data_IF_492660640693
#
_entry.id   IF_492660640693
#
_cell.length_a   1.000
_cell.length_b   1.000
_cell.length_c   1.000
_cell.angle_alpha   90.00
_cell.angle_beta   90.00
_cell.angle_gamma   90.00
#
_symmetry.space_group_name_H-M   'P 1'
#
loop_
_entity.id
_entity.type
_entity.pdbx_description
1 polymer ?
#
# COMPACT_ATOMS: atom_id res chain seq x y z
N UNK A 1 -32.23 5.51 56.81
CA UNK A 1 -30.56 6.26 57.83
C UNK A 1 -30.18 4.81 58.29
N UNK A 2 -29.01 4.85 57.61
CA UNK A 2 -27.43 4.54 57.89
C UNK A 2 -25.82 5.19 57.16
N UNK A 3 -25.80 6.15 57.38
CA UNK A 3 -24.74 6.94 57.24
C UNK A 3 -23.50 5.79 57.93
N UNK A 4 -22.18 5.86 57.38
CA UNK A 4 -21.29 6.54 57.01
C UNK A 4 -20.07 5.40 57.37
N UNK A 5 -18.92 6.07 56.98
CA UNK A 5 -17.73 5.39 57.12
C UNK A 5 -16.72 6.07 56.19
N UNK A 6 -15.64 7.01 57.40
CA UNK A 6 -14.79 7.51 56.47
C UNK A 6 -13.52 6.88 57.18
N UNK A 7 -12.54 6.69 56.78
CA UNK A 7 -11.20 6.65 57.22
C UNK A 7 -10.09 6.99 56.43
N UNK A 8 -9.72 8.77 56.57
CA UNK A 8 -8.73 8.30 57.37
C UNK A 8 -7.23 8.41 56.77
N UNK A 9 -6.21 9.60 57.05
CA UNK A 9 -5.05 9.83 56.26
C UNK A 9 -3.97 9.12 56.91
N UNK A 10 -2.53 8.98 55.71
CA UNK A 10 -1.30 8.78 56.58
C UNK A 10 -0.39 9.54 55.60
N UNK A 11 0.31 10.70 56.53
CA UNK A 11 0.98 11.58 56.16
C UNK A 11 2.82 10.85 56.22
N UNK A 12 3.51 11.47 55.29
CA UNK A 12 4.99 11.85 55.64
C UNK A 12 5.88 10.80 54.63
N UNK A 13 6.96 11.15 53.48
CA UNK A 13 7.62 12.24 53.88
C UNK A 13 8.98 11.94 54.34
N UNK A 14 9.91 11.57 53.88
CA UNK A 14 11.34 11.58 53.71
C UNK A 14 12.18 11.64 52.20
N UNK A 15 13.12 12.42 52.12
CA UNK A 15 13.99 12.85 50.84
C UNK A 15 15.05 11.61 50.45
N UNK A 16 15.61 11.71 49.50
CA UNK A 16 16.93 11.18 48.97
C UNK A 16 17.48 12.09 47.61
N UNK A 17 17.82 13.06 47.76
CA UNK A 17 19.00 12.97 46.72
C UNK A 17 19.54 12.05 45.93
N UNK A 18 19.71 12.06 44.68
CA UNK A 18 20.85 11.48 43.66
C UNK A 18 20.96 12.12 42.90
N UNK A 19 21.78 13.22 42.95
CA UNK A 19 21.77 14.21 41.75
C UNK A 19 23.27 13.37 40.70
N UNK A 20 22.82 13.30 39.44
CA UNK A 20 23.58 12.50 38.44
C UNK A 20 23.44 13.38 37.03
N UNK A 21 24.14 14.65 37.05
CA UNK A 21 24.90 15.32 36.10
C UNK A 21 25.01 15.08 34.64
N UNK A 22 24.31 16.17 33.69
CA UNK A 22 23.97 16.46 32.48
C UNK A 22 25.34 16.08 31.62
N UNK A 23 25.57 15.29 30.42
CA UNK A 23 26.51 15.45 29.79
C UNK A 23 26.17 15.76 28.02
N UNK A 24 26.59 16.79 27.92
CA UNK A 24 26.68 17.67 26.53
C UNK A 24 27.51 17.79 26.14
N UNK A 25 28.05 16.83 24.92
CA UNK A 25 28.92 16.35 24.14
C UNK A 25 28.88 17.72 22.76
N UNK A 26 29.53 18.84 22.83
CA UNK A 26 29.06 19.47 21.60
C UNK A 26 30.54 19.68 20.66
N UNK A 27 30.45 19.36 19.59
CA UNK A 27 31.68 19.59 18.14
C UNK A 27 32.57 20.50 18.19
N UNK A 28 33.66 20.36 17.57
CA UNK A 28 34.01 21.58 16.40
C UNK A 28 33.98 20.78 15.54
N UNK A 29 34.22 22.25 14.27
CA UNK A 29 34.13 21.42 13.08
C UNK A 29 35.74 21.80 12.16
N UNK A 30 36.46 21.48 11.26
CA UNK A 30 37.50 22.17 11.03
C UNK A 30 37.56 22.16 9.08
N UNK A 31 37.89 23.41 8.81
CA UNK A 31 37.22 24.02 7.98
C UNK A 31 38.78 23.85 6.49
N UNK A 32 38.39 23.97 5.34
CA UNK A 32 39.04 23.72 3.99
C UNK A 32 40.22 24.33 3.10
N UNK A 33 40.91 24.62 2.56
CA UNK A 33 41.94 25.41 2.20
C UNK A 33 43.67 24.93 2.10
N UNK A 34 44.07 25.26 0.89
CA UNK A 34 44.39 25.13 -0.13
C UNK A 34 45.59 24.98 -0.98
N UNK A 35 45.48 25.08 -2.74
CA UNK A 35 47.12 25.50 -3.48
C UNK A 35 48.20 24.23 -2.82
N UNK A 36 48.36 24.13 -3.98
CA UNK A 36 49.83 24.05 -4.78
C UNK A 36 49.98 23.26 -6.07
N UNK A 37 49.54 24.12 -7.57
CA UNK A 37 50.11 23.82 -8.45
C UNK A 37 51.85 23.35 -8.76
N UNK A 38 52.19 22.29 -9.64
CA UNK A 38 53.23 22.43 -10.51
C UNK A 38 53.13 20.58 -11.52
N UNK A 39 53.86 20.82 -12.60
CA UNK A 39 53.89 21.74 -13.75
C UNK A 39 54.31 20.26 -15.18
N UNK A 40 53.68 20.69 -16.40
CA UNK A 40 54.76 19.01 -17.10
C UNK A 40 54.53 18.19 -17.68
N UNK A 41 53.63 17.82 -18.40
CA UNK A 41 53.45 17.87 -20.00
C UNK A 41 54.91 16.29 -20.49
N UNK A 42 54.00 15.19 -21.29
CA UNK A 42 54.93 15.27 -22.28
C UNK A 42 53.58 14.21 -23.62
N UNK A 43 53.63 15.01 -24.85
CA UNK A 43 53.04 14.89 -25.73
C UNK A 43 53.55 13.32 -26.70
N UNK A 44 52.33 12.35 -26.63
CA UNK A 44 52.93 11.41 -27.59
C UNK A 44 51.49 10.97 -28.94
N UNK A 45 51.81 11.94 -30.12
CA UNK A 45 50.89 12.09 -31.15
C UNK A 45 50.97 10.79 -31.80
N UNK A 46 49.89 10.38 -32.10
CA UNK A 46 49.40 9.29 -32.96
C UNK A 46 47.81 9.30 -33.60
N UNK A 47 48.32 9.61 -34.68
CA UNK A 47 47.16 10.31 -36.02
C UNK A 47 45.86 9.00 -35.74
N UNK A 48 44.62 9.33 -35.35
CA UNK A 48 43.85 8.04 -35.70
C UNK A 48 42.37 8.92 -36.26
N UNK A 49 42.01 8.89 -37.52
CA UNK A 49 40.76 9.65 -37.91
C UNK A 49 39.06 9.85 -37.41
N UNK A 50 39.01 11.29 -37.31
CA UNK A 50 37.99 11.64 -37.15
C UNK A 50 36.85 10.86 -37.70
N UNK A 51 36.11 9.82 -37.54
CA UNK A 51 34.67 9.63 -38.65
C UNK A 51 33.80 10.37 -37.58
N UNK A 52 33.61 11.21 -37.03
CA UNK A 52 32.51 12.34 -36.56
C UNK A 52 30.76 11.96 -36.94
N UNK A 53 30.34 10.73 -36.85
CA UNK A 53 29.01 10.39 -36.86
C UNK A 53 28.63 11.32 -35.40
N UNK A 54 28.58 12.85 -35.22
CA UNK A 54 27.78 13.32 -34.56
C UNK A 54 26.08 13.08 -35.20
N UNK A 55 25.70 11.86 -34.42
CA UNK A 55 24.09 11.50 -34.65
C UNK A 55 23.93 11.64 -32.98
N UNK A 56 22.95 13.11 -32.77
CA UNK A 56 22.29 13.05 -31.61
C UNK A 56 21.61 11.94 -30.83
N UNK A 57 21.72 11.79 -29.45
CA UNK A 57 21.06 10.42 -29.40
C UNK A 57 19.26 10.60 -29.55
N UNK A 58 17.94 10.12 -30.75
CA UNK A 58 17.29 10.26 -30.39
C UNK A 58 16.76 9.75 -29.11
N UNK A 59 15.45 10.53 -28.21
CA UNK A 59 15.41 9.71 -26.98
C UNK A 59 14.52 8.54 -27.38
N UNK A 60 15.10 7.72 -26.70
CA UNK A 60 14.00 6.28 -26.73
C UNK A 60 12.99 6.66 -26.04
N UNK A 61 11.95 6.72 -26.65
CA UNK A 61 10.64 6.34 -25.85
C UNK A 61 10.65 5.32 -25.06
N UNK A 62 10.62 5.10 -23.48
CA UNK A 62 10.58 3.90 -22.62
C UNK A 62 8.95 3.06 -22.83
N UNK A 63 9.18 2.69 -23.77
CA UNK A 63 8.03 1.62 -23.84
C UNK A 63 7.73 0.98 -22.95
N UNK A 64 7.07 1.21 -21.78
CA UNK A 64 6.62 0.60 -20.57
C UNK A 64 5.98 -1.09 -20.76
N UNK A 65 7.01 -2.37 -21.43
CA UNK A 65 6.06 -3.73 -21.99
C UNK A 65 5.80 -4.33 -20.44
N UNK A 66 4.77 -4.39 -20.07
CA UNK A 66 4.48 -5.48 -19.20
C UNK A 66 5.02 -6.38 -19.55
N UNK A 67 5.56 -7.26 -18.31
CA UNK A 67 6.57 -8.24 -18.76
C UNK A 67 5.24 -9.40 -18.39
N UNK A 68 5.53 -10.80 -19.32
CA UNK A 68 4.33 -11.62 -19.38
C UNK A 68 3.80 -12.10 -17.91
N UNK A 69 4.45 -12.42 -17.45
CA UNK A 69 4.45 -12.50 -15.83
C UNK A 69 3.65 -11.63 -15.24
N UNK A 70 3.64 -10.61 -15.66
CA UNK A 70 2.93 -9.93 -14.95
C UNK A 70 1.35 -9.20 -15.50
N UNK A 71 1.45 -9.51 -17.12
CA UNK A 71 -0.25 -9.85 -17.60
C UNK A 71 -0.97 -11.03 -17.20
N UNK A 72 -0.24 -12.09 -16.70
CA UNK A 72 -0.42 -13.65 -16.19
C UNK A 72 -0.71 -13.04 -14.81
N UNK A 73 -0.22 -12.50 -13.94
CA UNK A 73 -0.68 -11.93 -12.84
C UNK A 73 -2.13 -11.14 -12.88
N UNK A 74 -2.07 -10.37 -13.04
CA UNK A 74 -3.22 -9.29 -13.50
C UNK A 74 -4.49 -10.39 -13.91
N UNK A 75 -3.79 -10.88 -15.25
CA UNK A 75 -5.03 -11.82 -15.65
C UNK A 75 -5.80 -12.74 -14.68
N UNK A 76 -4.92 -13.26 -13.81
CA UNK A 76 -5.13 -14.19 -12.69
C UNK A 76 -5.80 -13.82 -11.54
N UNK A 77 -5.52 -12.82 -11.20
CA UNK A 77 -6.50 -11.57 -10.15
C UNK A 77 -7.76 -11.05 -10.66
N UNK A 78 -7.59 -11.07 -11.99
CA UNK A 78 -9.21 -10.62 -12.49
C UNK A 78 -9.66 -11.88 -12.49
N UNK A 79 -9.22 -13.29 -12.85
CA UNK A 79 -10.47 -14.43 -12.87
C UNK A 79 -10.33 -14.90 -11.27
N UNK A 80 -9.63 -14.46 -10.47
CA UNK A 80 -10.18 -14.53 -8.62
C UNK A 80 -11.38 -14.08 -8.48
N UNK A 81 -11.13 -12.33 -8.52
CA UNK A 81 -11.78 -11.54 -8.19
C UNK A 81 -13.66 -11.36 -8.86
N UNK A 82 -13.63 -12.30 -10.16
CA UNK A 82 -14.70 -12.35 -10.67
C UNK A 82 -15.52 -13.89 -10.55
N UNK A 83 -14.48 -14.66 -9.81
CA UNK A 83 -14.74 -15.66 -9.38
C UNK A 83 -14.76 -16.73 -10.37
N UNK A 84 -14.14 -16.68 -11.99
CA UNK A 84 -13.88 -17.74 -12.88
C UNK A 84 -12.51 -18.77 -12.19
N UNK A 85 -11.92 -18.36 -11.30
CA UNK A 85 -11.10 -18.98 -10.20
C UNK A 85 -11.80 -19.74 -9.01
N UNK A 86 -12.33 -20.39 -8.37
CA UNK A 86 -13.49 -20.50 -7.68
C UNK A 86 -12.92 -21.19 -6.04
N UNK A 87 -12.91 -20.30 -5.16
CA UNK A 87 -12.39 -20.61 -3.57
C UNK A 87 -12.51 -22.01 -3.69
N UNK A 88 -11.74 -22.73 -2.75
CA UNK A 88 -11.59 -24.19 -2.65
C UNK A 88 -10.88 -25.06 -3.30
N UNK A 89 -11.13 -24.40 -5.13
CA UNK A 89 -10.88 -25.25 -6.44
C UNK A 89 -9.15 -25.47 -6.36
N UNK A 90 -8.40 -26.03 -6.84
CA UNK A 90 -6.76 -26.29 -6.89
C UNK A 90 -6.74 -26.72 -8.43
N UNK A 91 -5.71 -25.40 -8.86
CA UNK A 91 -5.50 -25.30 -10.12
C UNK A 91 -3.99 -25.72 -10.84
N UNK A 92 -3.91 -25.97 -11.37
CA UNK A 92 -2.21 -26.26 -11.98
C UNK A 92 -1.47 -25.29 -12.85
N UNK A 93 -0.18 -24.48 -12.77
CA UNK A 93 0.69 -24.19 -13.82
C UNK A 93 0.61 -24.46 -15.02
N UNK A 94 0.51 -26.02 -15.50
CA UNK A 94 0.50 -25.97 -17.14
C UNK A 94 -1.60 -25.81 -17.08
N UNK A 95 -2.44 -26.33 -16.77
CA UNK A 95 -3.83 -26.12 -17.20
C UNK A 95 -4.13 -24.61 -17.07
N UNK A 96 -3.32 -23.46 -16.73
CA UNK A 96 -3.38 -22.43 -16.67
C UNK A 96 -3.04 -21.65 -17.78
N UNK A 97 -1.77 -22.55 -17.50
CA UNK A 97 -1.02 -21.67 -19.10
C UNK A 97 -1.30 -22.21 -20.10
N UNK A 98 -2.10 -23.65 -20.38
CA UNK A 98 -2.62 -23.66 -21.60
C UNK A 98 -3.94 -22.89 -22.04
N UNK A 99 -4.56 -23.16 -20.68
CA UNK A 99 -5.58 -21.34 -20.40
C UNK A 99 -5.40 -20.00 -21.18
N UNK A 100 -3.99 -19.52 -20.84
CA UNK A 100 -3.80 -18.45 -21.27
C UNK A 100 -2.70 -18.28 -22.34
N UNK A 101 -2.38 -19.42 -22.95
CA UNK A 101 -1.83 -19.26 -24.25
C UNK A 101 0.05 -19.65 -24.12
N UNK A 102 0.33 -19.68 -22.22
CA UNK A 102 1.70 -19.54 -22.55
C UNK A 102 2.44 -20.63 -21.59
N UNK A 103 3.49 -20.74 -21.23
CA UNK A 103 4.44 -21.70 -20.57
C UNK A 103 3.70 -21.68 -19.21
N UNK A 104 4.18 -22.69 -18.52
CA UNK A 104 3.53 -22.97 -17.26
C UNK A 104 4.89 -22.27 -16.37
N UNK A 105 5.84 -21.66 -16.76
CA UNK A 105 6.87 -21.17 -16.40
C UNK A 105 6.19 -20.02 -15.38
N UNK A 106 5.23 -18.69 -16.56
CA UNK A 106 5.44 -17.05 -15.99
C UNK A 106 3.51 -17.75 -15.32
N UNK A 107 3.46 -18.71 -15.69
CA UNK A 107 1.97 -18.97 -14.49
C UNK A 107 1.97 -19.29 -13.24
N UNK A 108 3.63 -20.31 -13.03
CA UNK A 108 4.00 -20.58 -11.78
C UNK A 108 4.48 -19.59 -10.56
N UNK A 109 5.21 -18.55 -11.33
CA UNK A 109 5.50 -17.23 -10.82
C UNK A 109 4.67 -16.43 -10.25
N UNK A 110 3.67 -16.56 -11.34
CA UNK A 110 2.40 -15.62 -11.18
C UNK A 110 1.78 -16.36 -9.84
N UNK A 111 1.47 -17.25 -9.72
CA UNK A 111 0.62 -18.35 -8.64
C UNK A 111 1.32 -18.22 -7.21
N UNK A 112 2.69 -18.12 -7.32
CA UNK A 112 3.69 -17.99 -5.99
C UNK A 112 3.27 -16.87 -5.81
N UNK A 113 3.57 -15.40 -6.83
CA UNK A 113 3.22 -14.22 -5.90
C UNK A 113 1.46 -14.35 -5.77
N UNK A 114 0.54 -15.21 -6.13
CA UNK A 114 -0.14 -14.96 -5.37
C UNK A 114 -0.47 -15.70 -3.62
N UNK A 115 0.55 -16.61 -4.01
CA UNK A 115 0.69 -17.69 -2.50
C UNK A 115 0.98 -16.80 -1.50
N UNK A 116 2.70 -15.63 -2.31
CA UNK A 116 2.83 -14.78 -1.27
C UNK A 116 1.65 -14.05 -0.54
N UNK A 117 0.53 -13.65 -1.97
CA UNK A 117 -0.34 -12.31 -1.10
C UNK A 117 -1.48 -12.99 -0.41
N UNK A 118 -1.46 -14.11 -0.26
CA UNK A 118 -2.49 -14.77 0.39
C UNK A 118 -4.20 -15.21 -0.60
N UNK A 119 -3.51 -15.02 -1.69
CA UNK A 119 -4.81 -15.23 -2.58
C UNK A 119 -5.18 -17.00 -2.96
N UNK A 120 -4.03 -17.75 -2.67
CA UNK A 120 -3.59 -19.07 -3.14
C UNK A 120 -2.92 -19.52 -1.98
N UNK A 121 -3.55 -21.35 -2.02
CA UNK A 121 -1.84 -21.75 -1.09
C UNK A 121 -1.62 -22.70 -2.05
N UNK A 122 -0.13 -23.22 -2.23
CA UNK A 122 0.83 -24.49 -2.08
C UNK A 122 0.07 -25.76 -2.37
N UNK A 123 -0.29 -26.35 -3.17
CA UNK A 123 -0.98 -27.57 -3.33
C UNK A 123 0.65 -28.58 -3.50
N UNK A 124 1.34 -29.44 -2.94
CA UNK A 124 1.96 -29.98 -3.23
C UNK A 124 1.94 -30.83 -4.15
N UNK A 125 2.69 -31.06 -5.36
CA UNK A 125 2.57 -31.86 -6.16
C UNK A 125 0.95 -32.06 -7.29
N UNK A 126 0.22 -30.75 -6.87
CA UNK A 126 -1.01 -30.55 -7.73
C UNK A 126 -1.14 -29.61 -7.96
N UNK A 127 -0.79 -28.71 -7.64
CA UNK A 127 -0.78 -26.66 -8.11
C UNK A 127 -1.12 -25.99 -6.86
N UNK A 128 -2.13 -24.55 -7.53
CA UNK A 128 -2.12 -23.78 -6.47
C UNK A 128 -3.88 -24.15 -6.00
N UNK A 129 -4.51 -24.04 -4.47
CA UNK A 129 -5.64 -24.13 -4.05
C UNK A 129 -6.00 -22.55 -4.00
N UNK A 130 -7.47 -22.34 -4.40
CA UNK A 130 -7.72 -20.61 -4.14
C UNK A 130 -8.61 -20.85 -2.33
N UNK A 131 -8.41 -19.52 -1.90
CA UNK A 131 -8.16 -19.75 -0.84
C UNK A 131 -10.02 -19.57 -0.74
N UNK A 132 -10.50 -20.30 0.57
CA UNK A 132 -11.50 -19.92 0.81
C UNK A 132 -11.47 -18.87 2.01
N UNK A 133 -12.31 -17.89 1.83
CA UNK A 133 -12.64 -17.05 3.24
C UNK A 133 -14.22 -16.84 3.22
N UNK A 134 -14.62 -17.00 4.64
CA UNK A 134 -15.88 -16.64 5.30
C UNK A 134 -16.02 -15.25 5.63
N UNK A 135 -17.44 -15.37 5.89
CA UNK A 135 -17.51 -13.47 6.15
C UNK A 135 -17.25 -13.05 7.41
N UNK A 136 -17.32 -13.99 8.24
CA UNK A 136 -16.52 -13.89 9.49
C UNK A 136 -15.20 -13.30 9.54
N UNK A 137 -14.24 -14.13 8.37
CA UNK A 137 -12.78 -14.06 8.61
C UNK A 137 -12.95 -12.27 8.20
N UNK A 138 -13.66 -11.92 6.88
CA UNK A 138 -13.27 -10.84 5.82
C UNK A 138 -13.82 -9.78 7.30
N UNK A 139 -15.10 -9.41 8.27
CA UNK A 139 -15.23 -8.41 9.53
C UNK A 139 -14.28 -8.72 10.44
N UNK A 140 -13.41 -9.92 10.54
CA UNK A 140 -12.12 -9.51 11.15
C UNK A 140 -11.28 -8.91 10.79
N UNK A 141 -10.94 -9.08 9.41
CA UNK A 141 -9.82 -8.21 9.00
C UNK A 141 -9.95 -6.47 9.05
N UNK A 142 -11.42 -6.01 8.74
CA UNK A 142 -12.31 -5.49 8.67
C UNK A 142 -11.85 -4.13 10.04
N UNK A 143 -12.37 -5.30 11.05
CA UNK A 143 -12.03 -4.78 12.43
C UNK A 143 -10.62 -4.18 13.24
N UNK A 144 -9.60 -5.25 12.67
CA UNK A 144 -8.20 -4.86 12.64
C UNK A 144 -7.44 -3.69 11.54
N UNK A 145 -7.94 -3.41 10.48
CA UNK A 145 -7.66 -2.62 9.65
C UNK A 145 -8.29 -1.15 10.17
N UNK A 146 -9.69 -1.02 11.10
CA UNK A 146 -9.94 0.23 11.41
C UNK A 146 -9.35 0.63 12.57
N UNK A 147 -9.07 -0.48 13.20
CA UNK A 147 -8.02 -0.30 15.00
C UNK A 147 -6.71 0.44 14.89
N UNK A 148 -6.06 0.05 13.37
CA UNK A 148 -4.76 0.44 12.80
C UNK A 148 -5.14 1.73 11.96
N UNK A 149 -5.74 1.49 10.72
CA UNK A 149 -6.07 2.67 9.44
C UNK A 149 -6.52 3.93 10.29
N UNK A 150 -7.80 3.74 11.05
CA UNK A 150 -8.37 5.09 11.66
C UNK A 150 -7.39 5.99 12.17
N UNK A 151 -6.58 5.63 13.55
CA UNK A 151 -5.98 6.44 13.94
C UNK A 151 -4.58 7.19 13.33
N UNK A 152 -4.14 6.39 12.37
CA UNK A 152 -3.29 6.95 11.60
C UNK A 152 -4.06 8.30 10.49
N UNK A 153 -4.96 7.50 10.40
CA UNK A 153 -5.38 8.71 9.29
C UNK A 153 -6.03 10.46 9.53
N UNK A 154 -6.80 9.63 11.25
CA UNK A 154 -7.31 10.98 12.35
C UNK A 154 -5.62 11.79 12.64
N UNK A 155 -5.07 10.86 13.24
CA UNK A 155 -3.76 11.66 13.36
C UNK A 155 -2.99 12.84 11.77
N UNK A 156 -2.86 11.92 10.80
CA UNK A 156 -2.10 12.94 9.87
C UNK A 156 -3.09 14.12 9.87
N UNK A 157 -4.57 13.97 9.93
CA UNK A 157 -5.39 14.99 9.34
C UNK A 157 -5.02 16.30 10.15
N UNK A 158 -4.70 16.39 11.27
CA UNK A 158 -4.10 17.23 12.30
C UNK A 158 -2.74 17.89 11.63
N UNK A 159 -1.82 17.00 11.29
CA UNK A 159 -0.86 17.12 11.29
C UNK A 159 0.04 17.50 9.26
N UNK A 160 -0.99 16.93 8.83
CA UNK A 160 -0.39 16.83 7.30
C UNK A 160 -0.66 18.17 6.47
N UNK A 161 -0.09 18.95 5.98
CA UNK A 161 -0.40 19.90 4.88
C UNK A 161 -1.27 19.81 4.08
N UNK A 162 -2.07 20.44 3.84
CA UNK A 162 -3.18 20.80 3.04
C UNK A 162 -3.19 20.11 1.23
N UNK A 163 -1.87 20.97 1.26
CA UNK A 163 -1.44 21.20 -0.39
C UNK A 163 -0.86 18.99 -0.46
N UNK A 164 -0.09 18.58 0.54
CA UNK A 164 -0.38 17.22 0.56
C UNK A 164 -1.25 16.33 0.42
N UNK A 165 -2.60 16.54 0.33
CA UNK A 165 -3.84 15.89 0.33
C UNK A 165 -4.54 16.27 -0.98
N UNK A 166 -4.21 17.36 -1.61
CA UNK A 166 -5.04 17.97 -2.92
C UNK A 166 -3.48 17.52 -4.23
N UNK A 167 -2.61 16.68 -3.25
CA UNK A 167 -1.93 15.78 -4.47
C UNK A 167 -1.98 14.36 -4.52
N UNK A 168 -3.35 14.25 -3.89
CA UNK A 168 -3.55 12.60 -4.02
C UNK A 168 -4.77 12.78 -4.67
N UNK A 169 -5.54 13.74 -5.24
CA UNK A 169 -6.45 13.64 -5.52
C UNK A 169 -6.54 12.75 -7.44
N UNK A 170 -5.75 12.78 -7.88
CA UNK A 170 -5.76 12.07 -9.20
C UNK A 170 -5.53 10.58 -8.67
N UNK A 171 -5.42 10.44 -7.70
CA UNK A 171 -5.45 8.76 -6.98
C UNK A 171 -6.65 8.25 -6.83
N UNK A 172 -7.14 9.18 -6.03
CA UNK A 172 -9.07 9.11 -5.65
C UNK A 172 -9.53 9.29 -7.07
N UNK A 173 -8.97 10.10 -7.72
CA UNK A 173 -10.22 10.02 -9.38
C UNK A 173 -9.74 8.48 -10.01
N UNK A 174 -9.03 7.86 -9.76
CA UNK A 174 -8.09 6.70 -10.69
C UNK A 174 -8.90 5.48 -9.88
N UNK A 175 -9.33 5.87 -8.82
CA UNK A 175 -10.09 4.63 -8.20
C UNK A 175 -11.59 4.85 -8.64
N UNK A 176 -12.28 6.00 -8.85
CA UNK A 176 -13.27 6.39 -9.63
C UNK A 176 -13.06 6.22 -10.96
N UNK A 177 -12.96 5.99 -12.06
CA UNK A 177 -12.51 5.57 -12.98
C UNK A 177 -12.08 4.00 -12.83
N UNK A 178 -11.95 3.60 -12.20
CA UNK A 178 -11.40 2.22 -12.22
C UNK A 178 -12.84 1.34 -11.85
N UNK A 179 -13.37 2.17 -10.54
CA UNK A 179 -15.19 1.85 -10.53
C UNK A 179 -15.88 1.53 -11.40
N UNK A 180 -16.34 2.90 -12.52
CA UNK A 180 -16.82 3.15 -13.52
C UNK A 180 -16.45 2.20 -14.71
N UNK A 181 -15.51 1.08 -14.75
CA UNK A 181 -15.17 0.28 -15.64
C UNK A 181 -16.19 -1.09 -15.45
N UNK A 182 -16.38 -1.10 -14.10
CA UNK A 182 -17.26 -2.34 -13.50
C UNK A 182 -16.55 -3.48 -13.34
N UNK A 183 -15.11 -3.18 -14.03
CA UNK A 183 -14.05 -4.29 -13.34
C UNK A 183 -13.37 -4.41 -12.03
N UNK A 184 -14.32 -5.34 -10.94
CA UNK A 184 -13.70 -5.40 -9.49
C UNK A 184 -12.11 -5.52 -9.58
N UNK A 185 -11.33 -5.82 -10.54
CA UNK A 185 -10.39 -6.33 -9.74
C UNK A 185 -9.21 -4.93 -10.36
N UNK A 186 -9.64 -4.23 -11.31
CA UNK A 186 -9.06 -2.81 -11.47
C UNK A 186 -9.78 -2.00 -9.95
N UNK A 187 -10.70 -2.42 -9.93
CA UNK A 187 -10.77 -1.40 -8.84
C UNK A 187 -10.18 -1.31 -7.42
N UNK A 188 -10.08 -2.58 -6.97
CA UNK A 188 -9.42 -3.50 -6.13
C UNK A 188 -8.22 -2.73 -6.26
N UNK A 189 -7.40 -2.51 -7.09
CA UNK A 189 -6.12 -2.51 -7.24
C UNK A 189 -5.59 -0.59 -7.47
N UNK A 190 -7.16 0.24 -7.64
CA UNK A 190 -6.78 1.28 -7.28
C UNK A 190 -7.60 1.91 -6.54
N UNK A 191 -8.14 1.23 -5.88
CA UNK A 191 -8.61 0.88 -4.20
C UNK A 191 -7.18 0.95 -3.11
N UNK A 192 -6.73 -0.27 -3.21
CA UNK A 192 -5.25 -0.57 -2.46
C UNK A 192 -3.97 0.65 -2.53
N UNK A 193 -4.17 1.32 -4.16
CA UNK A 193 -3.45 2.28 -4.56
C UNK A 193 -3.70 3.88 -3.65
N UNK A 194 -4.75 3.70 -3.54
CA UNK A 194 -5.47 5.07 -3.14
C UNK A 194 -5.23 4.90 -1.25
N UNK A 195 -5.54 3.89 -0.52
CA UNK A 195 -5.33 3.39 0.57
C UNK A 195 -3.67 3.53 1.40
N UNK A 196 -2.91 2.90 0.45
CA UNK A 196 -1.69 3.05 0.27
C UNK A 196 -0.72 4.57 0.40
N UNK A 197 -1.30 5.46 -0.57
CA UNK A 197 -0.82 6.86 -0.48
C UNK A 197 -1.03 7.34 0.41
N UNK A 198 -2.47 7.50 0.87
CA UNK A 198 -2.94 8.20 2.04
C UNK A 198 -1.78 7.48 3.55
N UNK A 199 -2.19 6.27 3.66
CA UNK A 199 -0.93 5.94 4.83
C UNK A 199 0.59 6.53 5.21
N UNK A 200 0.93 6.45 3.48
CA UNK A 200 2.54 6.38 3.29
C UNK A 200 2.96 7.79 3.65
N UNK A 201 1.56 8.77 3.60
CA UNK A 201 2.13 10.05 4.18
C UNK A 201 2.54 10.22 6.25
N UNK A 202 2.34 9.43 6.52
CA UNK A 202 2.90 8.55 8.01
C UNK A 202 4.24 8.25 8.12
N UNK A 203 4.91 8.69 6.93
CA UNK A 203 5.92 7.67 7.21
C UNK A 203 6.67 6.99 7.75
N UNK A 204 5.77 5.98 8.05
CA UNK A 204 5.70 4.68 8.81
C UNK A 204 5.79 3.46 7.60
N UNK A 205 6.90 3.19 7.52
CA UNK A 205 6.64 1.74 6.01
C UNK A 205 6.59 0.18 6.22
N UNK A 206 6.45 0.11 7.90
CA UNK A 206 6.16 -0.99 8.23
C UNK A 206 4.35 -1.27 8.51
N UNK A 207 3.94 0.16 9.27
CA UNK A 207 2.61 0.57 9.05
C UNK A 207 1.90 0.22 7.28
N UNK A 208 2.22 0.86 6.57
CA UNK A 208 2.06 0.82 5.26
C UNK A 208 2.23 -0.49 4.67
N UNK A 209 2.66 -1.22 5.10
CA UNK A 209 3.13 -3.03 4.87
C UNK A 209 2.07 -3.58 5.17
N UNK A 210 1.88 -3.43 6.63
CA UNK A 210 0.87 -4.52 7.28
C UNK A 210 -0.48 -3.72 6.75
N UNK A 211 -0.91 -2.89 6.86
CA UNK A 211 -2.50 -2.34 6.04
C UNK A 211 -2.13 -3.10 5.26
N UNK A 212 -1.36 -2.33 3.91
CA UNK A 212 -1.24 -3.10 2.99
C UNK A 212 -2.09 -4.53 2.60
N UNK A 213 -1.15 -5.02 3.23
CA UNK A 213 -1.09 -6.76 3.10
C UNK A 213 -2.69 -7.42 3.71
N UNK A 214 -3.45 -6.26 4.69
CA UNK A 214 -4.75 -6.37 5.68
C UNK A 214 -5.75 -6.44 4.42
N UNK A 215 -5.35 -5.09 3.79
CA UNK A 215 -6.34 -4.47 2.88
C UNK A 215 -6.68 -5.43 1.56
N UNK A 216 -5.46 -5.92 1.47
CA UNK A 216 -5.70 -6.95 -0.13
C UNK A 216 -6.11 -8.06 0.35
N UNK A 217 -6.21 -8.75 1.67
CA UNK A 217 -7.01 -9.53 2.66
C UNK A 217 -7.92 -9.37 2.37
N UNK A 218 -8.96 -8.21 2.56
CA UNK A 218 -9.89 -8.03 2.33
C UNK A 218 -11.06 -8.05 1.43
N UNK A 219 -10.30 -7.50 0.57
CA UNK A 219 -10.83 -7.80 -1.05
C UNK A 219 -11.08 -9.14 -1.78
N UNK A 220 -10.22 -9.97 -1.55
CA UNK A 220 -10.71 -11.53 -1.87
C UNK A 220 -12.24 -11.82 -1.95
N UNK A 221 -12.72 -12.76 -3.04
CA UNK A 221 -14.50 -12.95 -2.77
C UNK A 221 -14.48 -13.77 -1.67
N UNK A 222 -15.91 -13.57 -1.32
CA UNK A 222 -16.57 -14.37 0.13
C UNK A 222 -16.51 -15.75 -0.91
N UNK A 223 -16.50 -16.89 -0.32
CA UNK A 223 -17.96 -18.12 -0.75
C UNK A 223 -19.04 -17.68 -1.29
N UNK A 224 -19.56 -18.20 -1.75
CA UNK A 224 -20.88 -18.76 -2.23
C UNK A 224 -21.37 -16.83 -2.32
N UNK A 225 -21.00 -15.91 -2.31
CA UNK A 225 -21.13 -14.66 -2.64
C UNK A 225 -21.17 -14.34 -4.35
N UNK A 226 -22.40 -14.98 -4.70
CA UNK A 226 -22.64 -14.49 -6.08
C UNK A 226 -22.47 -12.57 -5.97
N UNK A 227 -21.46 -11.90 -7.15
CA UNK A 227 -21.39 -10.70 -7.43
C UNK A 227 -22.31 -9.50 -6.74
N UNK A 228 -22.24 -9.76 -5.27
CA UNK A 228 -23.01 -9.08 -4.39
C UNK A 228 -22.88 -7.28 -4.46
N UNK A 229 -22.04 -6.91 -5.39
CA UNK A 229 -21.60 -5.35 -4.85
C UNK A 229 -21.78 -5.28 -6.87
N UNK A 230 -22.73 -4.54 -7.17
CA UNK A 230 -22.73 -4.04 -8.78
C UNK A 230 -21.92 -3.01 -8.89
N UNK A 231 -21.76 -2.83 -10.32
CA UNK A 231 -21.04 -1.56 -11.01
C UNK A 231 -21.49 -0.20 -9.82
N UNK A 232 -22.45 -0.17 -9.26
CA UNK A 232 -22.96 1.42 -8.80
C UNK A 232 -22.49 1.34 -7.10
N UNK A 233 -22.28 0.12 -6.48
CA UNK A 233 -21.67 -0.23 -5.22
C UNK A 233 -20.29 0.32 -5.44
N UNK A 234 -19.47 -0.33 -6.25
CA UNK A 234 -18.20 -0.24 -6.84
C UNK A 234 -17.76 1.54 -6.46
N UNK A 235 -18.43 2.56 -7.37
CA UNK A 235 -18.87 3.87 -7.84
C UNK A 235 -19.14 4.54 -6.36
N UNK A 236 -20.07 3.97 -5.52
CA UNK A 236 -20.05 4.30 -4.48
C UNK A 236 -19.35 4.50 -3.41
N UNK A 237 -18.72 3.19 -2.91
CA UNK A 237 -17.27 3.02 -2.15
C UNK A 237 -16.13 3.86 -2.64
N UNK A 238 -15.89 3.54 -4.29
CA UNK A 238 -14.79 4.90 -4.52
C UNK A 238 -15.31 6.28 -4.19
N UNK A 239 -16.24 6.85 -4.54
CA UNK A 239 -16.99 8.15 -4.11
C UNK A 239 -16.12 8.54 -2.97
N UNK A 240 -16.16 7.67 -1.93
CA UNK A 240 -16.00 7.90 -0.54
C UNK A 240 -14.75 8.48 -0.16
N UNK A 241 -13.39 8.01 -1.69
CA UNK A 241 -12.34 8.16 -1.42
C UNK A 241 -12.06 10.35 -1.78
N UNK A 242 -12.90 10.27 -2.79
CA UNK A 242 -12.90 11.44 -2.91
C UNK A 242 -13.35 12.91 -2.32
N UNK A 243 -14.53 12.40 -1.52
CA UNK A 243 -15.12 12.82 -0.38
C UNK A 243 -14.29 12.69 1.13
N UNK A 244 -13.37 12.05 1.21
CA UNK A 244 -12.23 12.00 2.20
C UNK A 244 -11.06 12.81 2.02
N UNK A 245 -10.87 13.17 0.85
CA UNK A 245 -9.96 14.21 0.31
C UNK A 245 -10.95 15.72 0.59
N UNK A 246 -11.56 15.48 0.57
CA UNK A 246 -12.58 16.73 0.40
C UNK A 246 -12.55 17.35 1.49
N UNK A 247 -12.91 16.50 3.00
CA UNK A 247 -12.96 16.83 4.29
C UNK A 247 -11.88 17.43 4.89
N UNK A 248 -10.59 16.64 3.96
CA UNK A 248 -9.07 16.61 4.60
C UNK A 248 -8.87 17.77 4.01
N UNK A 249 -8.91 18.38 2.98
CA UNK A 249 -8.30 19.55 2.21
C UNK A 249 -9.09 20.78 2.99
N UNK A 250 -10.55 20.82 3.57
CA UNK A 250 -11.16 21.47 4.03
C UNK A 250 -10.77 21.73 5.91
N UNK A 251 -10.01 20.97 6.41
CA UNK A 251 -9.73 20.63 7.55
C UNK A 251 -10.87 20.33 8.52
N UNK A 252 -11.94 19.42 7.49
CA UNK A 252 -12.95 19.12 8.72
C UNK A 252 -12.80 17.68 9.56
N UNK A 253 -12.65 17.60 11.00
CA UNK A 253 -12.24 16.69 11.60
C UNK A 253 -13.50 15.77 11.65
N UNK A 254 -14.19 16.45 11.89
CA UNK A 254 -15.96 15.54 12.13
C UNK A 254 -16.09 14.67 11.01
N UNK A 255 -16.10 15.62 10.23
CA UNK A 255 -16.41 14.78 8.39
C UNK A 255 -15.52 14.01 8.23
N UNK A 256 -14.14 14.03 8.53
CA UNK A 256 -13.37 12.82 8.52
C UNK A 256 -13.49 11.81 9.17
N UNK A 257 -13.96 12.25 10.59
CA UNK A 257 -14.32 11.23 11.48
C UNK A 257 -15.10 10.01 11.17
N UNK A 258 -16.32 10.65 10.53
CA UNK A 258 -17.43 9.90 10.02
C UNK A 258 -17.08 8.65 8.71
N UNK A 259 -16.45 9.56 8.15
CA UNK A 259 -15.91 8.99 6.49
C UNK A 259 -15.16 7.80 7.04
N UNK A 260 -13.84 7.81 7.37
CA UNK A 260 -12.86 7.03 8.06
C UNK A 260 -13.86 5.65 9.41
N UNK A 261 -14.77 6.54 9.84
CA UNK A 261 -15.33 5.09 11.14
C UNK A 261 -16.01 4.08 9.84
N UNK A 262 -16.75 4.69 8.58
CA UNK A 262 -17.83 3.98 7.50
C UNK A 262 -16.81 3.37 6.99
N UNK A 263 -15.62 4.00 6.23
CA UNK A 263 -15.19 3.16 5.02
C UNK A 263 -14.04 2.63 5.55
N UNK A 264 -13.34 3.04 6.95
CA UNK A 264 -12.58 1.76 6.74
C UNK A 264 -13.18 0.21 7.94
N UNK A 265 -14.47 0.38 8.39
CA UNK A 265 -14.77 -0.52 8.89
C UNK A 265 -15.48 -1.64 8.56
N UNK A 266 -15.37 -0.97 6.99
CA UNK A 266 -16.58 -2.29 5.92
C UNK A 266 -17.80 -2.07 6.19
N UNK A 267 -18.65 -1.10 5.31
CA UNK A 267 -20.32 -0.95 5.83
C UNK A 267 -20.49 -2.75 5.85
N UNK A 268 -21.15 -3.37 6.94
CA UNK A 268 -21.92 -4.16 7.25
C UNK A 268 -23.04 -4.21 5.88
#
# INVERSE_FOLDING_TARGET
MKQGAQGSAGTGGVERDVDLAVGAVRVPPQMRASDAARVRAEAGSGVRGEHTHSEVPIPRPVVQRASVRGQILDALRTALVTGELLPGEVYSAPALGERFGVSATPVREAMQQLALEGAVEVVPNRGFRVVERGARELAELAEVRALIEVPVVLRLARSVPVERWAELRPVAEASVRAASSGCRATYADADRTFHRAVLSLSGNEQLVQIASDLHRRSQWPLVGASAARGRADLIADAAEHTALLDALVARDLDVVRLLVGGHFAGRS
#
